data_IF_593394270948
#
_entry.id   IF_593394270948
#
_cell.length_a   1.000
_cell.length_b   1.000
_cell.length_c   1.000
_cell.angle_alpha   90.00
_cell.angle_beta   90.00
_cell.angle_gamma   90.00
#
_symmetry.space_group_name_H-M   'P 1'
#
loop_
_entity.id
_entity.type
_entity.pdbx_description
1 polymer ?
#
# COMPACT_ATOMS: atom_id res chain seq x y z
N UNK A 1 -13.42 8.19 -2.39
CA UNK A 1 -12.52 8.72 -1.33
C UNK A 1 -11.42 8.24 -1.79
N UNK A 2 -9.91 8.88 -2.37
CA UNK A 2 -8.85 8.43 -2.90
C UNK A 2 -7.98 9.33 -2.28
N UNK A 3 -6.52 9.01 -2.10
CA UNK A 3 -5.69 9.67 -1.34
C UNK A 3 -4.52 9.05 -2.02
N UNK A 4 -3.35 9.75 -2.76
CA UNK A 4 -1.85 9.74 -2.94
C UNK A 4 -1.05 9.02 -2.01
N UNK A 5 -0.41 8.03 -2.41
CA UNK A 5 0.59 7.15 -1.87
C UNK A 5 1.98 6.90 -2.62
N UNK A 6 2.75 7.42 -2.12
CA UNK A 6 4.26 7.17 -2.68
C UNK A 6 4.61 5.46 -3.00
N UNK A 7 5.41 5.17 -4.05
CA UNK A 7 5.75 3.78 -4.01
C UNK A 7 5.92 3.28 -3.53
N UNK A 8 7.36 3.52 -2.49
CA UNK A 8 7.57 2.88 -1.83
C UNK A 8 6.68 2.68 -0.17
N UNK A 9 5.90 3.68 0.22
CA UNK A 9 4.98 3.60 1.12
C UNK A 9 3.79 2.54 0.98
N UNK A 10 3.54 2.17 -0.61
CA UNK A 10 2.91 1.44 -0.95
C UNK A 10 3.28 -0.07 -0.93
N UNK A 11 4.89 -0.51 -1.04
CA UNK A 11 5.37 -1.40 -1.14
C UNK A 11 5.42 -1.89 0.63
N UNK A 12 5.80 -1.12 1.69
CA UNK A 12 6.02 -1.01 2.67
C UNK A 12 4.32 -1.88 3.40
N UNK A 13 3.85 -0.94 3.19
CA UNK A 13 2.43 -0.75 3.73
C UNK A 13 1.59 -2.85 3.08
N UNK A 14 2.07 -2.77 1.66
CA UNK A 14 1.98 -4.66 1.44
C UNK A 14 2.62 -5.61 2.30
N UNK A 15 3.96 -5.10 2.24
CA UNK A 15 5.17 -6.37 3.17
C UNK A 15 4.41 -5.93 4.48
N UNK A 16 3.75 -4.91 5.54
CA UNK A 16 3.74 -5.11 6.84
C UNK A 16 2.53 -5.80 6.88
N UNK A 17 1.40 -5.56 6.02
CA UNK A 17 0.19 -6.47 6.07
C UNK A 17 0.09 -7.52 5.82
N UNK A 18 0.83 -8.14 5.43
CA UNK A 18 1.92 -9.70 5.35
C UNK A 18 2.55 -10.18 6.38
N UNK A 19 3.42 -9.44 7.17
CA UNK A 19 3.62 -9.89 8.14
C UNK A 19 2.79 -10.12 9.40
N UNK A 20 2.04 -9.11 9.62
CA UNK A 20 0.94 -8.93 10.49
C UNK A 20 0.23 -10.19 10.29
N UNK A 21 -0.23 -10.57 8.97
CA UNK A 21 -1.31 -11.75 9.17
C UNK A 21 -0.80 -12.78 9.18
N UNK A 22 0.69 -13.18 8.86
CA UNK A 22 1.64 -13.91 8.73
C UNK A 22 1.56 -14.27 10.53
N UNK A 23 2.11 -13.16 11.26
CA UNK A 23 1.80 -13.38 12.90
C UNK A 23 0.94 -14.14 12.99
N UNK A 24 -0.35 -13.52 12.80
CA UNK A 24 -1.89 -14.10 13.71
C UNK A 24 -1.47 -15.22 13.51
N UNK A 25 -1.07 -16.06 11.80
CA UNK A 25 -1.63 -17.59 11.76
C UNK A 25 -0.54 -18.73 12.74
N UNK A 26 0.27 -17.93 13.53
CA UNK A 26 1.47 -18.31 14.49
C UNK A 26 0.31 -18.57 16.02
N UNK A 27 -0.22 -17.35 15.97
CA UNK A 27 -1.01 -17.11 17.52
C UNK A 27 -1.64 -18.00 17.87
N UNK A 28 -1.35 -19.49 19.11
CA UNK A 28 -1.90 -20.39 19.18
C UNK A 28 -3.45 -19.94 19.81
N UNK A 29 -4.17 -20.95 19.29
CA UNK A 29 -5.58 -20.83 19.55
C UNK A 29 -6.35 -19.75 18.60
N UNK A 30 -5.82 -19.31 17.69
CA UNK A 30 -6.47 -18.31 17.13
C UNK A 30 -7.43 -18.89 15.92
N UNK A 31 -8.75 -17.96 16.43
CA UNK A 31 -10.00 -18.00 16.30
C UNK A 31 -10.11 -17.61 14.79
N UNK A 32 -9.30 -16.87 14.50
CA UNK A 32 -9.26 -15.74 13.10
C UNK A 32 -9.03 -16.62 11.67
N UNK A 33 -9.83 -17.35 10.84
CA UNK A 33 -9.80 -18.21 9.92
C UNK A 33 -8.72 -17.54 9.26
N UNK A 34 -7.14 -17.00 9.11
CA UNK A 34 -6.30 -16.30 8.28
C UNK A 34 -6.01 -17.22 7.42
N UNK A 35 -6.15 -16.72 5.98
CA UNK A 35 -5.99 -17.73 4.79
C UNK A 35 -4.42 -16.95 4.43
N UNK A 36 -3.82 -18.09 4.25
CA UNK A 36 -2.03 -18.61 3.78
C UNK A 36 -2.26 -17.89 2.52
N UNK A 37 -3.03 -17.60 1.41
CA UNK A 37 -2.89 -17.20 0.42
C UNK A 37 -4.19 -16.13 -0.49
N UNK A 38 -4.28 -15.63 -1.34
CA UNK A 38 -5.31 -14.73 -1.57
C UNK A 38 -5.85 -15.57 -2.18
N UNK A 39 -7.35 -15.75 -1.31
CA UNK A 39 -8.88 -16.53 -2.32
C UNK A 39 -9.32 -16.27 -3.13
N UNK A 40 -9.66 -16.90 -3.83
CA UNK A 40 -9.96 -16.49 -5.39
C UNK A 40 -10.74 -16.07 -5.22
N UNK A 41 -12.14 -16.05 -4.53
CA UNK A 41 -13.01 -14.73 -4.96
C UNK A 41 -12.84 -13.66 -4.55
N UNK A 42 -11.51 -13.52 -3.59
CA UNK A 42 -10.61 -12.14 -3.55
C UNK A 42 -9.93 -11.76 -4.38
N UNK A 43 -9.83 -12.52 -5.78
CA UNK A 43 -8.39 -12.07 -6.54
C UNK A 43 -9.06 -10.90 -7.31
N UNK A 44 -8.68 -9.60 -7.24
CA UNK A 44 -9.16 -8.47 -8.13
C UNK A 44 -7.98 -8.46 -9.13
N UNK A 45 -7.93 -8.44 -10.85
CA UNK A 45 -7.05 -8.49 -11.71
C UNK A 45 -7.77 -7.40 -12.48
N UNK A 46 -8.50 -6.58 -12.54
CA UNK A 46 -9.15 -5.57 -13.50
C UNK A 46 -8.43 -4.49 -13.38
N UNK A 47 -9.05 -3.49 -14.28
CA UNK A 47 -8.09 -2.40 -14.45
C UNK A 47 -8.65 -1.59 -13.36
N UNK A 48 -7.80 -0.52 -12.79
CA UNK A 48 -7.63 0.47 -11.91
C UNK A 48 -8.52 1.35 -12.77
N UNK A 49 -9.75 1.82 -12.50
CA UNK A 49 -10.14 3.46 -12.64
C UNK A 49 -9.25 4.66 -12.63
N UNK A 50 -9.28 5.86 -13.27
CA UNK A 50 -8.76 6.58 -12.69
C UNK A 50 -9.33 7.57 -11.42
N UNK A 51 -8.55 7.86 -10.23
CA UNK A 51 -9.18 8.70 -9.37
C UNK A 51 -8.72 9.98 -9.55
N UNK A 52 -9.81 10.80 -8.25
CA UNK A 52 -9.24 11.93 -8.30
C UNK A 52 -8.60 11.98 -6.68
N UNK A 53 -7.67 12.22 -6.74
CA UNK A 53 -6.88 12.76 -5.11
C UNK A 53 -7.69 13.77 -4.45
N UNK A 54 -7.51 12.98 -3.55
CA UNK A 54 -8.02 14.35 -1.95
C UNK A 54 -6.93 14.81 -1.73
N UNK A 55 -5.76 13.69 -0.43
CA UNK A 55 -4.80 14.63 -0.56
C UNK A 55 -3.51 13.15 -0.79
N UNK A 56 -2.31 13.64 -0.58
CA UNK A 56 -1.47 13.05 -0.44
C UNK A 56 -0.82 12.59 1.00
N UNK A 57 -1.00 11.13 1.49
CA UNK A 57 -0.55 10.36 2.69
C UNK A 57 0.79 11.27 3.15
N UNK A 58 0.93 11.59 4.48
CA UNK A 58 2.00 11.40 5.29
C UNK A 58 2.57 10.07 5.98
N UNK A 59 2.04 11.16 7.19
CA UNK A 59 2.02 9.61 8.05
C UNK A 59 1.08 8.82 7.92
N UNK A 60 1.42 7.85 8.42
CA UNK A 60 0.28 6.44 8.39
C UNK A 60 0.58 5.34 9.36
N UNK A 61 -0.62 5.07 10.20
CA UNK A 61 -0.53 3.75 10.61
C UNK A 61 -1.24 2.54 10.42
N UNK A 62 -0.71 1.27 10.92
CA UNK A 62 -1.06 0.05 10.41
C UNK A 62 -1.18 -0.91 11.85
N UNK A 63 -2.16 -1.48 11.90
CA UNK A 63 -2.62 -2.48 13.16
C UNK A 63 -3.91 -3.78 13.05
N UNK A 64 -3.55 -4.45 13.95
CA UNK A 64 -4.59 -5.59 13.90
C UNK A 64 -5.67 -5.08 15.25
N UNK A 65 -6.88 -5.09 14.83
CA UNK A 65 -7.93 -5.21 15.89
C UNK A 65 -8.90 -6.42 16.16
N UNK A 66 -8.37 -7.18 17.12
CA UNK A 66 -8.88 -8.59 17.82
C UNK A 66 -10.29 -8.43 18.11
N UNK A 67 -11.20 -7.25 18.46
CA UNK A 67 -12.33 -7.15 18.66
C UNK A 67 -13.21 -8.02 17.48
N UNK A 68 -12.65 -6.94 16.48
CA UNK A 68 -13.16 -6.97 15.14
C UNK A 68 -12.91 -8.05 13.65
N UNK A 69 -11.65 -8.61 14.00
CA UNK A 69 -10.98 -9.20 13.51
C UNK A 69 -10.30 -8.57 12.19
N UNK A 70 -9.66 -7.44 12.21
CA UNK A 70 -9.72 -6.48 11.17
C UNK A 70 -8.48 -5.90 10.91
N UNK A 71 -7.76 -6.00 9.96
CA UNK A 71 -6.51 -5.14 9.43
C UNK A 71 -6.66 -3.41 9.83
N UNK A 72 -6.67 -2.46 10.60
CA UNK A 72 -7.07 -1.12 10.45
C UNK A 72 -5.53 -0.39 9.76
N UNK A 73 -5.80 0.49 8.78
CA UNK A 73 -4.91 1.46 8.37
C UNK A 73 -5.60 2.90 8.47
N UNK A 74 -4.48 3.71 9.03
CA UNK A 74 -4.59 5.27 9.10
C UNK A 74 -3.86 5.88 7.91
N UNK A 75 -4.51 6.86 7.54
CA UNK A 75 -3.67 7.69 6.70
C UNK A 75 -4.01 9.24 6.81
N UNK A 76 -3.19 9.93 7.22
CA UNK A 76 -3.02 11.71 7.41
C UNK A 76 -2.26 12.14 6.16
N UNK A 77 -3.17 13.80 5.89
CA UNK A 77 -2.05 13.87 5.03
C UNK A 77 -1.08 14.51 5.36
N UNK A 78 -0.15 14.64 4.95
CA UNK A 78 1.43 15.66 4.55
C UNK A 78 1.12 16.84 5.17
N UNK A 79 1.60 17.29 6.35
CA UNK A 79 1.47 18.51 6.75
C UNK A 79 2.79 19.50 6.16
N UNK A 80 2.56 20.88 6.04
CA UNK A 80 3.13 21.72 5.33
C UNK A 80 4.92 21.76 5.95
N UNK A 81 4.91 21.35 7.14
CA UNK A 81 6.20 21.30 7.81
C UNK A 81 7.41 19.84 7.01
N UNK A 82 6.91 19.42 6.15
CA UNK A 82 7.49 18.29 5.60
C UNK A 82 7.48 18.48 4.18
N UNK A 83 7.38 19.79 3.72
CA UNK A 83 7.32 20.00 2.03
C UNK A 83 8.19 20.95 1.79
N UNK A 84 8.90 21.81 2.46
CA UNK A 84 10.12 22.89 2.29
C UNK A 84 11.01 23.23 3.32
N UNK A 85 12.52 23.40 2.85
CA UNK A 85 13.42 23.99 3.89
C UNK A 85 13.33 25.72 3.50
N UNK A 86 11.57 26.38 3.41
CA UNK A 86 11.81 27.59 3.22
C UNK A 86 10.35 27.89 3.68
N UNK A 87 10.56 28.76 5.00
CA UNK A 87 10.20 29.74 5.41
C UNK A 87 8.64 30.33 5.18
N UNK A 88 7.95 29.95 6.04
CA UNK A 88 6.65 30.71 6.73
C UNK A 88 5.61 30.34 7.70
N UNK A 89 5.08 31.23 8.75
CA UNK A 89 5.04 30.76 9.92
C UNK A 89 3.54 30.11 10.49
N UNK A 90 3.14 29.44 11.30
CA UNK A 90 2.04 28.55 11.13
C UNK A 90 1.31 29.77 12.02
N UNK A 91 0.34 30.26 11.36
CA UNK A 91 -0.85 31.16 12.26
C UNK A 91 -1.51 29.88 12.74
N UNK A 92 -1.65 30.06 13.68
CA UNK A 92 -2.78 29.04 14.88
C UNK A 92 -4.38 29.37 14.58
N UNK A 93 -5.30 28.98 13.61
CA UNK A 93 -6.38 29.19 14.01
C UNK A 93 -6.82 27.66 14.05
N UNK A 94 -8.04 27.29 14.39
CA UNK A 94 -9.22 26.20 13.62
C UNK A 94 -9.01 24.86 14.68
N UNK A 95 -9.31 24.45 15.40
CA UNK A 95 -9.65 23.01 15.25
C UNK A 95 -10.06 22.23 14.05
N UNK A 96 -9.34 21.94 12.92
CA UNK A 96 -9.47 21.21 11.95
C UNK A 96 -9.71 20.03 11.88
N UNK A 97 -10.68 19.37 11.69
CA UNK A 97 -11.05 17.86 12.10
C UNK A 97 -9.58 17.44 11.08
N UNK A 98 -8.78 16.73 11.65
CA UNK A 98 -7.72 16.46 10.91
C UNK A 98 -7.81 15.61 9.65
N UNK A 99 -7.85 15.93 8.40
CA UNK A 99 -8.47 15.29 7.04
C UNK A 99 -7.34 13.60 7.14
N UNK A 100 -8.34 12.91 7.53
CA UNK A 100 -8.07 11.16 7.91
C UNK A 100 -8.46 10.12 6.94
N UNK A 101 -8.04 8.83 6.57
CA UNK A 101 -8.56 8.29 5.55
C UNK A 101 -7.98 7.22 7.08
N UNK A 102 -9.42 6.31 7.16
CA UNK A 102 -9.19 5.28 8.03
C UNK A 102 -9.99 3.98 7.11
N UNK A 103 -9.02 3.18 6.67
CA UNK A 103 -9.75 1.74 6.24
C UNK A 103 -9.34 0.14 7.24
N UNK A 104 -10.78 -0.19 7.15
CA UNK A 104 -10.73 -1.04 8.05
C UNK A 104 -11.35 -2.45 7.27
N UNK A 105 -10.36 -3.66 7.16
CA UNK A 105 -10.15 -4.97 5.88
C UNK A 105 -10.13 -5.94 7.02
N UNK A 106 -10.98 -7.28 6.56
CA UNK A 106 -10.97 -8.74 7.26
C UNK A 106 -9.83 -9.50 6.75
N UNK A 107 -8.94 -10.33 7.27
CA UNK A 107 -7.95 -10.51 6.87
C UNK A 107 -7.86 -11.44 5.40
N UNK A 108 -8.79 -11.92 4.79
CA UNK A 108 -8.83 -12.49 3.59
C UNK A 108 -8.81 -11.17 2.33
N UNK A 109 -9.40 -10.02 2.32
CA UNK A 109 -9.38 -8.53 1.80
C UNK A 109 -7.77 -8.27 2.14
N UNK A 110 -7.26 -7.83 2.98
CA UNK A 110 -6.06 -7.91 3.60
C UNK A 110 -5.27 -8.29 2.72
N UNK A 111 -5.29 -9.71 2.47
CA UNK A 111 -4.56 -10.95 2.05
C UNK A 111 -4.72 -10.24 0.44
N UNK A 112 -5.50 -10.15 0.09
CA UNK A 112 -5.68 -9.85 -1.30
C UNK A 112 -5.31 -8.97 -1.84
N UNK A 113 -5.29 -7.26 -0.68
CA UNK A 113 -4.96 -6.25 -1.06
C UNK A 113 -3.46 -5.90 -1.22
N UNK A 114 -2.84 -6.79 -0.05
CA UNK A 114 -1.55 -6.81 -0.03
C UNK A 114 -0.42 -7.33 -1.28
N UNK A 115 -1.17 -8.51 -2.34
CA UNK A 115 -0.98 -9.19 -3.19
C UNK A 115 -0.89 -8.22 -4.41
N UNK A 116 -1.98 -7.56 -4.43
CA UNK A 116 -2.37 -6.99 -5.27
C UNK A 116 -1.35 -5.50 -5.58
N UNK A 117 -1.52 -5.25 -4.82
CA UNK A 117 -0.23 -3.53 -4.31
C UNK A 117 0.84 -3.86 -4.76
N UNK A 118 1.27 -5.04 -4.13
CA UNK A 118 3.06 -5.69 -4.77
C UNK A 118 3.04 -5.91 -6.15
N UNK A 119 1.76 -6.31 -6.93
CA UNK A 119 1.69 -6.94 -8.17
C UNK A 119 2.10 -5.45 -8.90
N UNK A 120 1.21 -4.31 -8.21
CA UNK A 120 1.21 -2.98 -8.54
C UNK A 120 2.42 -1.96 -9.03
N UNK A 121 2.73 -2.56 -7.55
CA UNK A 121 4.19 -1.76 -7.15
C UNK A 121 5.42 -1.83 -8.24
N UNK A 122 5.50 -3.53 -8.23
CA UNK A 122 6.19 -4.07 -8.96
C UNK A 122 6.07 -4.01 -11.03
N UNK A 123 4.95 -3.95 -11.36
CA UNK A 123 4.71 -3.40 -12.50
C UNK A 123 5.31 -1.79 -13.03
N UNK A 124 5.78 -0.94 -11.96
CA UNK A 124 6.31 -0.08 -12.25
C UNK A 124 7.65 0.17 -12.72
N UNK A 125 8.59 -1.07 -13.07
CA UNK A 125 9.41 -1.46 -13.42
C UNK A 125 10.32 -0.53 -14.86
N UNK A 126 11.61 -0.33 -14.37
CA UNK A 126 12.33 0.37 -15.55
C UNK A 126 12.28 -0.44 -16.78
N UNK A 127 12.35 0.51 -17.97
CA UNK A 127 12.23 -0.16 -19.01
C UNK A 127 13.95 -0.47 -19.62
N UNK A 128 14.44 -1.67 -20.02
CA UNK A 128 15.47 -1.97 -20.60
C UNK A 128 15.64 -1.03 -21.15
N UNK A 129 17.20 -0.51 -21.62
CA UNK A 129 17.29 0.78 -22.18
C UNK A 129 17.72 0.10 -23.88
N UNK A 130 18.06 -0.88 -23.81
CA UNK A 130 18.50 -1.38 -25.01
C UNK A 130 17.40 -2.10 -25.75
N UNK A 131 16.08 -2.92 -25.31
CA UNK A 131 15.24 -3.34 -25.81
C UNK A 131 13.85 -2.56 -25.63
N UNK A 132 13.48 -1.94 -24.52
CA UNK A 132 12.44 -0.96 -24.18
C UNK A 132 11.78 -2.24 -23.03
N UNK A 133 11.43 -2.98 -23.28
CA UNK A 133 10.71 -4.06 -22.18
C UNK A 133 11.32 -3.92 -20.48
N UNK A 134 9.99 -4.24 -19.71
CA UNK A 134 10.32 -4.00 -18.32
C UNK A 134 11.24 -4.64 -17.70
N UNK A 135 12.09 -4.26 -16.96
CA UNK A 135 12.91 -5.29 -16.44
C UNK A 135 12.64 -5.50 -15.21
N UNK A 136 12.76 -7.24 -15.05
CA UNK A 136 12.79 -8.13 -13.97
C UNK A 136 13.18 -7.43 -12.52
N UNK A 137 12.43 -8.05 -11.33
CA UNK A 137 13.08 -7.69 -10.00
C UNK A 137 14.40 -8.50 -9.81
N UNK A 138 14.76 -10.25 -10.67
CA UNK A 138 15.93 -10.23 -10.20
C UNK A 138 17.21 -9.94 -11.53
N UNK A 139 16.56 -8.92 -11.85
CA UNK A 139 17.73 -8.46 -13.30
C UNK A 139 17.14 -8.58 -14.45
N UNK A 140 17.61 -8.42 -15.65
CA UNK A 140 17.05 -8.56 -17.21
C UNK A 140 18.16 -9.03 -17.73
N UNK A 141 17.95 -9.63 -18.49
CA UNK A 141 19.00 -10.19 -19.54
C UNK A 141 18.27 -10.12 -21.34
N UNK A 142 19.21 -8.64 -21.50
CA UNK A 142 18.65 -8.70 -22.93
C UNK A 142 19.42 -9.46 -24.10
N UNK A 143 18.61 -10.33 -24.44
CA UNK A 143 19.28 -10.85 -26.11
C UNK A 143 18.34 -10.19 -26.93
N UNK A 144 19.16 -9.16 -27.55
CA UNK A 144 19.63 -8.20 -29.02
C UNK A 144 19.28 -9.21 -29.51
N UNK A 145 18.63 -9.53 -30.68
CA UNK A 145 19.02 -9.59 -32.06
C UNK A 145 19.26 -9.60 -32.83
N UNK A 146 21.23 -9.86 -33.15
CA UNK A 146 21.47 -9.44 -34.56
C UNK A 146 21.00 -9.13 -35.82
N UNK A 147 20.42 -7.43 -35.30
CA UNK A 147 21.47 -6.65 -36.65
C UNK A 147 21.22 -5.29 -36.60
#
# INVERSE_FOLDING_TARGET
MSIALEKQQSALLAENIDEILDQLITVEGNRFSVPTSTPLELVDNDQLEAVQEQFRAGAMSLGWDPTTAQVVIEAHPITDIDADDNDESPDEDGANETEMLLVRMPVGTARAFAKRTREIVGAGRPTCPLCGYPMDADGHICILPEV
#
